data_IF_978844175860
#
_entry.id   IF_978844175860
#
_cell.length_a   1.000
_cell.length_b   1.000
_cell.length_c   1.000
_cell.angle_alpha   90.00
_cell.angle_beta   90.00
_cell.angle_gamma   90.00
#
_symmetry.space_group_name_H-M   'P 1'
#
loop_
_entity.id
_entity.type
_entity.pdbx_description
1 polymer ?
#
# COMPACT_ATOMS: atom_id res chain seq x y z
N UNK A 1 -13.39 -27.86 18.44
CA UNK A 1 -12.40 -27.12 17.98
C UNK A 1 -12.74 -25.73 17.12
N UNK A 2 -13.22 -24.74 17.12
CA UNK A 2 -13.67 -24.14 16.72
C UNK A 2 -12.56 -23.46 16.04
N UNK A 3 -12.35 -23.71 14.32
CA UNK A 3 -12.24 -23.62 13.24
C UNK A 3 -11.92 -22.43 13.22
N UNK A 4 -11.00 -20.80 13.27
CA UNK A 4 -11.55 -19.86 13.01
C UNK A 4 -10.99 -19.61 11.12
N UNK A 5 -11.98 -19.30 10.57
CA UNK A 5 -12.18 -19.29 9.19
C UNK A 5 -11.27 -18.05 9.02
N UNK A 6 -10.02 -18.20 8.64
CA UNK A 6 -9.02 -16.94 8.84
C UNK A 6 -9.45 -15.72 7.20
N UNK A 7 -10.54 -14.97 7.35
CA UNK A 7 -10.61 -14.74 6.10
C UNK A 7 -9.59 -14.39 5.42
N UNK A 8 -9.24 -14.79 4.13
CA UNK A 8 -7.95 -14.20 3.47
C UNK A 8 -8.61 -12.68 3.08
N UNK A 9 -7.76 -11.79 3.17
CA UNK A 9 -8.03 -10.34 2.83
C UNK A 9 -7.61 -10.37 1.13
N UNK A 10 -8.64 -10.28 -0.04
CA UNK A 10 -8.57 -10.56 -0.81
C UNK A 10 -8.84 -9.28 -1.53
N UNK A 11 -7.99 -8.40 -2.24
CA UNK A 11 -7.96 -7.00 -3.33
C UNK A 11 -7.07 -6.89 -3.79
N UNK A 12 -7.12 -5.41 -4.10
CA UNK A 12 -5.99 -4.48 -4.57
C UNK A 12 -4.92 -4.47 -3.27
N UNK A 13 -5.63 -4.00 -2.71
CA UNK A 13 -4.91 -3.52 -1.25
C UNK A 13 -4.28 -4.54 -0.64
N UNK A 14 -4.91 -5.75 -0.36
CA UNK A 14 -4.25 -6.81 0.12
C UNK A 14 -3.08 -7.40 -0.92
N UNK A 15 -3.40 -7.20 -1.96
CA UNK A 15 -2.30 -7.35 -3.28
C UNK A 15 -1.01 -6.94 -2.45
N UNK A 16 -1.09 -5.22 -2.19
CA UNK A 16 0.28 -5.03 -1.82
C UNK A 16 0.61 -4.89 -0.50
N UNK A 17 -0.90 -4.94 0.42
CA UNK A 17 -0.18 -5.64 1.70
C UNK A 17 0.59 -6.75 1.96
N UNK A 18 -0.03 -7.84 1.16
CA UNK A 18 1.34 -9.58 1.20
C UNK A 18 2.62 -9.30 0.79
N UNK A 19 2.71 -8.29 0.43
CA UNK A 19 4.18 -7.64 0.05
C UNK A 19 4.77 -6.50 0.24
N UNK A 20 5.42 -6.70 1.43
CA UNK A 20 6.03 -5.40 2.19
C UNK A 20 6.75 -4.51 1.31
N UNK A 21 7.57 -4.95 0.14
CA UNK A 21 8.11 -4.58 -0.82
C UNK A 21 7.24 -3.41 -1.30
N UNK A 22 6.04 -3.79 -1.77
CA UNK A 22 4.67 -3.45 -3.11
C UNK A 22 4.26 -2.22 -2.41
N UNK A 23 3.97 -2.56 -0.74
CA UNK A 23 3.76 -1.40 -0.11
C UNK A 23 4.48 -0.31 0.35
N UNK A 24 5.90 -0.42 0.63
CA UNK A 24 6.74 0.40 0.91
C UNK A 24 7.06 1.17 -0.78
N UNK A 25 7.11 0.52 -1.68
CA UNK A 25 7.19 1.41 -2.80
C UNK A 25 6.17 2.46 -3.32
N UNK A 26 5.00 1.65 -2.81
CA UNK A 26 3.79 3.10 -2.84
C UNK A 26 3.85 4.11 -2.01
N UNK A 27 4.04 3.55 -0.78
CA UNK A 27 3.99 5.04 0.30
C UNK A 27 5.16 6.12 -0.22
N UNK A 28 6.38 5.42 -1.04
CA UNK A 28 7.64 6.24 -0.84
C UNK A 28 7.21 6.92 -2.42
N UNK A 29 6.12 6.29 -2.96
CA UNK A 29 5.97 7.20 -5.02
C UNK A 29 4.96 7.90 -4.34
N UNK A 30 3.68 7.66 -3.53
CA UNK A 30 3.20 9.09 -3.16
C UNK A 30 3.89 10.30 -2.40
N UNK A 31 4.95 9.80 -1.47
CA UNK A 31 5.35 11.15 -0.79
C UNK A 31 6.33 11.81 -1.98
N UNK A 32 6.90 11.20 -3.03
CA UNK A 32 7.85 11.32 -3.83
C UNK A 32 6.72 12.41 -4.82
N UNK A 33 6.02 12.14 -4.94
CA UNK A 33 4.89 12.63 -6.15
C UNK A 33 3.91 13.52 -5.49
N UNK A 34 3.88 13.89 -4.19
CA UNK A 34 3.78 14.66 -3.13
C UNK A 34 4.41 16.06 -3.12
N UNK A 35 5.62 15.88 -2.81
CA UNK A 35 7.21 17.03 -3.00
C UNK A 35 6.96 17.40 -4.01
N UNK A 36 7.33 16.74 -5.33
CA UNK A 36 7.30 17.26 -6.49
C UNK A 36 5.98 18.50 -6.95
N UNK A 37 5.20 17.63 -6.83
CA UNK A 37 3.89 18.68 -6.83
C UNK A 37 3.95 19.82 -5.90
N UNK A 38 4.24 19.91 -4.16
CA UNK A 38 4.82 20.74 -3.54
C UNK A 38 5.29 22.07 -4.51
N UNK A 39 6.70 21.40 -4.94
CA UNK A 39 7.64 22.11 -5.73
C UNK A 39 7.32 22.83 -6.99
N UNK A 40 6.49 22.30 -8.07
CA UNK A 40 6.26 22.33 -9.29
C UNK A 40 4.85 23.42 -8.77
N UNK A 41 3.96 23.64 -8.25
CA UNK A 41 2.88 23.81 -8.20
C UNK A 41 3.17 25.41 -7.42
N UNK A 42 3.89 25.67 -6.79
CA UNK A 42 4.54 26.92 -6.03
C UNK A 42 4.26 28.02 -7.27
#
# INVERSE_FOLDING_TARGET
MSESIQQKQTGLIAYFANNSVAANLMMFFIIIMGAISYFTIQ
#
